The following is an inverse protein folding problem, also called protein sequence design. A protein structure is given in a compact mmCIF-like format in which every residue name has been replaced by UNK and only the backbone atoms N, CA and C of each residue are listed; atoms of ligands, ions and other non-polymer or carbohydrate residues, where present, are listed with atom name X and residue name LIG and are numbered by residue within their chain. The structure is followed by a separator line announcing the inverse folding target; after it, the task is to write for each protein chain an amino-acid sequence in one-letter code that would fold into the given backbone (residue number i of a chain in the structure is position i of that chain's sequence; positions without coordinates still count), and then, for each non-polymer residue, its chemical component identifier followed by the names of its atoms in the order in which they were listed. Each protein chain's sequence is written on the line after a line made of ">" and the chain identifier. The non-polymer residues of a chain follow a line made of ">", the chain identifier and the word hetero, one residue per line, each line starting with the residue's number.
data_IF_142919872785
#
_entry.id   IF_142919872785
#
_cell.length_a   1.000
_cell.length_b   1.000
_cell.length_c   1.000
_cell.angle_alpha   90.00
_cell.angle_beta   90.00
_cell.angle_gamma   90.00
#
_symmetry.space_group_name_H-M   'P 1'
#
loop_
_entity.id
_entity.type
_entity.pdbx_description
1 polymer ?
#
# COMPACT_ATOMS: atom_id res chain seq x y z
N UNK A 1 4.91 -13.31 -20.42
CA UNK A 1 6.39 -12.62 -20.60
C UNK A 1 6.49 -12.05 -19.57
N UNK A 2 7.30 -12.15 -18.21
CA UNK A 2 7.76 -10.91 -16.94
C UNK A 2 9.03 -11.41 -17.42
N UNK A 3 9.47 -9.50 -17.37
CA UNK A 3 10.53 -9.46 -17.81
C UNK A 3 11.28 -9.15 -16.50
N UNK A 4 12.40 -9.74 -16.39
CA UNK A 4 12.90 -9.81 -15.41
C UNK A 4 13.66 -8.57 -14.33
N UNK A 5 12.82 -7.56 -13.49
CA UNK A 5 13.85 -7.02 -12.71
C UNK A 5 14.99 -7.60 -12.32
N UNK A 6 16.23 -7.66 -13.06
CA UNK A 6 17.70 -8.03 -12.57
C UNK A 6 18.16 -6.39 -11.74
N UNK A 7 17.50 -6.11 -10.47
CA UNK A 7 17.56 -5.20 -10.03
C UNK A 7 19.05 -5.65 -9.22
N UNK A 8 20.32 -4.89 -10.30
CA UNK A 8 21.87 -4.35 -10.05
C UNK A 8 21.74 -3.92 -8.92
N UNK A 9 21.67 -4.21 -7.61
CA UNK A 9 22.30 -3.43 -6.35
C UNK A 9 23.52 -3.37 -6.43
N UNK A 10 23.95 -1.90 -6.90
CA UNK A 10 24.68 -1.10 -6.85
C UNK A 10 25.22 -1.25 -5.76
N UNK A 11 26.76 -1.87 -5.45
CA UNK A 11 27.38 -1.90 -4.09
C UNK A 11 27.71 -0.02 -3.04
N UNK A 12 26.94 0.21 -2.70
CA UNK A 12 26.70 1.37 -2.14
C UNK A 12 28.10 1.89 -0.97
N UNK A 13 28.72 2.92 -1.32
CA UNK A 13 30.00 3.33 -0.82
C UNK A 13 29.62 3.34 0.76
N UNK A 14 30.83 3.32 1.61
CA UNK A 14 30.69 3.35 3.12
C UNK A 14 29.97 4.73 3.36
N UNK A 15 30.27 5.28 2.88
CA UNK A 15 29.83 7.12 3.31
C UNK A 15 27.97 7.20 2.65
N UNK A 16 27.53 6.68 1.52
CA UNK A 16 26.35 6.23 1.17
C UNK A 16 25.54 5.98 2.14
N UNK A 17 26.01 4.32 2.63
CA UNK A 17 25.62 3.20 3.56
C UNK A 17 25.00 4.19 5.11
N UNK A 18 26.04 4.92 5.54
CA UNK A 18 25.79 5.95 6.39
C UNK A 18 24.68 6.79 6.19
N UNK A 19 24.79 7.64 5.11
CA UNK A 19 23.74 8.10 4.38
C UNK A 19 22.31 7.84 4.88
N UNK A 20 22.18 6.65 4.32
CA UNK A 20 20.93 5.86 3.93
C UNK A 20 20.47 5.30 5.65
N UNK A 21 21.43 4.88 6.51
CA UNK A 21 20.89 4.97 7.89
C UNK A 21 20.50 6.00 8.56
N UNK A 22 21.40 7.24 8.36
CA UNK A 22 20.28 8.35 8.87
C UNK A 22 18.91 9.19 8.41
N UNK A 23 18.89 8.62 6.97
CA UNK A 23 17.87 9.10 6.46
C UNK A 23 16.28 8.04 7.19
N UNK A 24 16.81 6.71 7.38
CA UNK A 24 15.88 5.70 7.64
C UNK A 24 15.21 6.42 9.03
N UNK A 25 16.24 7.12 9.92
CA UNK A 25 15.96 7.39 11.37
C UNK A 25 14.71 8.70 11.42
N UNK A 26 14.36 9.47 9.97
CA UNK A 26 13.12 9.85 9.97
C UNK A 26 12.19 9.12 9.71
N UNK A 27 11.85 8.02 9.61
CA UNK A 27 10.85 7.28 9.03
C UNK A 27 10.22 6.50 10.57
N UNK A 28 8.73 7.46 11.01
CA UNK A 28 7.99 7.31 12.25
C UNK A 28 8.00 5.02 12.08
N UNK A 29 7.73 4.13 12.54
CA UNK A 29 7.37 2.70 12.46
C UNK A 29 6.34 2.63 12.04
N UNK A 30 5.03 3.87 12.43
CA UNK A 30 3.32 3.87 12.03
C UNK A 30 3.43 5.03 11.68
N UNK A 31 2.01 5.28 10.54
CA UNK A 31 1.66 6.40 10.14
C UNK A 31 0.26 6.22 10.34
N UNK A 32 -0.73 7.78 10.43
CA UNK A 32 -2.00 7.15 10.40
C UNK A 32 -2.27 8.17 9.50
N UNK A 33 -3.34 7.08 8.62
CA UNK A 33 -3.97 7.51 7.25
C UNK A 33 -5.28 7.74 6.91
N UNK A 34 -6.03 8.55 6.62
CA UNK A 34 -7.24 8.34 6.48
C UNK A 34 -7.57 8.28 5.36
N UNK A 35 -8.32 7.14 4.49
CA UNK A 35 -8.49 6.58 3.40
C UNK A 35 -10.18 6.81 2.96
N UNK A 36 -10.09 7.19 1.81
CA UNK A 36 -11.98 7.39 1.45
C UNK A 36 -11.79 6.77 -0.09
N UNK A 37 -13.21 6.52 -0.87
CA UNK A 37 -13.27 6.30 -2.20
C UNK A 37 -14.15 7.74 -2.73
N UNK A 38 -13.15 8.00 -3.63
CA UNK A 38 -13.17 9.56 -4.48
C UNK A 38 -14.75 9.50 -5.59
N UNK A 39 -15.63 10.70 -5.20
CA UNK A 39 -16.69 10.42 -6.14
C UNK A 39 -16.48 10.18 -7.37
N UNK A 40 -15.28 10.19 -8.12
CA UNK A 40 -14.90 10.18 -9.08
C UNK A 40 -14.36 9.32 -9.78
N UNK A 41 -14.99 8.05 -8.62
CA UNK A 41 -13.54 6.78 -8.67
C UNK A 41 -12.29 6.32 -8.33
N UNK A 42 -11.70 5.41 -7.99
CA UNK A 42 -10.29 5.24 -7.18
C UNK A 42 -10.32 5.83 -5.87
N UNK A 43 -9.56 6.30 -5.40
CA UNK A 43 -9.02 6.31 -3.82
C UNK A 43 -8.39 8.09 -3.47
N UNK A 44 -8.60 8.33 -2.53
CA UNK A 44 -7.66 9.67 -1.75
C UNK A 44 -7.41 9.63 -0.53
N UNK A 45 -6.14 9.83 -0.21
CA UNK A 45 -6.01 9.66 0.90
C UNK A 45 -5.20 10.58 1.97
N UNK A 46 -5.51 11.33 3.46
CA UNK A 46 -4.82 12.32 3.82
C UNK A 46 -4.08 11.34 5.00
N UNK A 47 -2.52 11.71 4.81
CA UNK A 47 -1.20 10.97 5.61
C UNK A 47 -1.64 12.27 7.18
N UNK A 48 -2.61 11.86 7.98
CA UNK A 48 -2.98 12.61 9.35
C UNK A 48 -1.35 13.10 9.56
N UNK A 49 -0.40 12.82 10.07
CA UNK A 49 0.70 12.70 10.68
C UNK A 49 1.67 13.86 9.79
N UNK A 50 1.27 14.60 8.91
CA UNK A 50 1.88 15.31 8.02
C UNK A 50 0.44 16.49 7.12
N UNK A 51 0.28 16.91 8.51
CA UNK A 51 -0.88 17.82 7.71
C UNK A 51 -0.75 18.54 6.50
N UNK A 52 -2.08 18.64 5.44
CA UNK A 52 -1.90 19.25 3.90
C UNK A 52 -1.27 18.26 2.94
N UNK A 53 -0.64 16.84 3.57
CA UNK A 53 -0.21 15.64 2.61
C UNK A 53 -1.56 15.20 2.09
N UNK A 54 -2.11 15.11 1.16
CA UNK A 54 -3.41 14.86 0.17
C UNK A 54 -2.43 13.61 -0.71
N UNK A 55 -3.28 12.55 -1.22
CA UNK A 55 -2.94 12.29 -1.96
C UNK A 55 -4.22 11.32 -3.16
N UNK A 56 -3.87 10.53 -4.11
CA UNK A 56 -5.25 9.97 -5.15
C UNK A 56 -4.04 8.78 -5.53
N UNK A 57 -5.19 8.15 -5.80
CA UNK A 57 -5.00 6.78 -6.92
C UNK A 57 -5.99 6.18 -7.59
N UNK A 58 -5.97 5.76 -8.38
CA UNK A 58 -6.95 4.99 -9.24
C UNK A 58 -7.37 3.94 -8.93
N UNK A 59 -6.47 2.63 -7.67
CA UNK A 59 -6.42 1.51 -7.08
C UNK A 59 -6.09 1.88 -6.24
N UNK A 60 -6.72 0.63 -4.80
CA UNK A 60 -5.49 0.57 -3.74
C UNK A 60 -3.74 0.33 -3.65
N UNK A 61 -3.49 -0.65 -4.67
CA UNK A 61 -2.16 -0.20 -5.24
C UNK A 61 -1.44 0.92 -5.18
N UNK A 62 -2.27 1.63 -6.29
CA UNK A 62 -1.73 2.79 -6.96
C UNK A 62 -1.53 4.09 -5.49
N UNK A 63 -2.66 3.94 -4.98
CA UNK A 63 -2.62 4.32 -3.46
C UNK A 63 -1.85 4.81 -2.77
N UNK A 64 -1.45 3.56 -2.64
CA UNK A 64 -0.74 3.25 -1.25
C UNK A 64 1.08 3.53 -1.70
N UNK A 65 1.27 2.88 -3.17
CA UNK A 65 2.41 4.18 -3.69
C UNK A 65 2.16 5.58 -3.52
N UNK A 66 1.52 6.08 -4.06
CA UNK A 66 1.49 7.44 -3.79
C UNK A 66 1.78 8.31 -2.39
N UNK A 67 0.86 7.13 -1.37
CA UNK A 67 1.59 7.68 0.29
C UNK A 67 3.12 7.53 0.11
N UNK A 68 3.36 6.29 0.18
CA UNK A 68 4.73 6.53 -0.13
C UNK A 68 5.41 7.53 -0.63
N UNK A 69 5.41 7.60 -1.68
CA UNK A 69 5.93 9.30 -2.60
C UNK A 69 5.71 10.31 -2.18
N UNK A 70 4.33 10.42 -1.23
CA UNK A 70 4.10 11.88 -0.70
C UNK A 70 5.29 11.73 0.61
N UNK A 71 4.77 10.56 1.41
CA UNK A 71 6.29 10.68 2.31
C UNK A 71 7.42 10.86 2.33
N UNK A 72 8.29 10.49 1.20
CA UNK A 72 9.22 10.47 0.73
C UNK A 72 9.76 12.04 0.34
N UNK A 73 8.40 12.75 -0.15
CA UNK A 73 8.38 14.21 -0.56
C UNK A 73 8.51 14.98 0.92
N UNK A 74 7.77 14.58 1.93
CA UNK A 74 7.61 15.47 3.17
C UNK A 74 8.86 14.85 3.49
N UNK A 75 9.35 14.27 3.68
CA UNK A 75 10.69 13.90 4.81
C UNK A 75 12.18 14.45 3.33
N UNK A 76 11.88 14.82 2.41
CA UNK A 76 12.91 15.38 1.21
C UNK A 76 14.31 14.53 1.12
N UNK A 77 13.59 13.32 0.45
CA UNK A 77 14.14 12.08 1.00
C UNK A 77 15.07 11.90 -1.13
N UNK A 78 16.39 12.01 -1.16
CA UNK A 78 16.83 12.61 -2.26
C UNK A 78 16.37 11.09 -2.86
N UNK A 79 16.11 10.99 -4.49
CA UNK A 79 15.68 10.17 -5.25
C UNK A 79 17.05 9.17 -5.80
N UNK A 80 17.89 9.43 -5.21
CA UNK A 80 18.63 7.98 -5.72
C UNK A 80 18.83 6.98 -4.26
N UNK A 81 18.22 7.51 -3.12
CA UNK A 81 18.37 6.77 -2.03
C UNK A 81 16.75 6.31 -1.82
N UNK A 82 15.56 6.17 -2.95
CA UNK A 82 14.23 6.09 -2.86
C UNK A 82 14.18 4.80 -2.21
N UNK A 83 15.21 3.66 -3.06
CA UNK A 83 14.83 2.19 -3.09
C UNK A 83 15.37 1.31 -1.87
N UNK A 84 16.01 2.54 -0.77
CA UNK A 84 16.45 2.53 0.47
C UNK A 84 15.84 2.42 1.32
N UNK A 85 14.56 2.72 1.18
CA UNK A 85 13.78 3.74 2.20
C UNK A 85 12.98 2.62 2.71
N UNK A 86 12.20 3.10 4.20
CA UNK A 86 11.36 1.96 4.44
C UNK A 86 10.13 2.32 3.47
N UNK A 87 8.80 1.06 3.11
CA UNK A 87 7.47 1.41 2.33
C UNK A 87 6.83 0.91 3.30
N UNK A 88 5.55 2.04 3.63
CA UNK A 88 4.65 1.53 4.36
C UNK A 88 3.74 0.51 3.94
N UNK A 89 2.97 -0.38 4.06
CA UNK A 89 1.81 -1.28 3.37
C UNK A 89 0.76 -1.29 4.40
N UNK A 90 -0.44 -1.80 3.63
CA UNK A 90 -1.63 -1.65 3.90
C UNK A 90 -1.74 -2.58 4.84
N UNK A 91 -2.03 -3.01 6.03
CA UNK A 91 -2.61 -3.85 7.04
C UNK A 91 -3.82 -5.07 5.78
N UNK A 92 -3.30 -6.42 5.63
CA UNK A 92 -4.24 -7.37 4.83
C UNK A 92 -5.90 -7.20 4.99
N UNK A 93 -6.07 -7.05 6.21
CA UNK A 93 -7.43 -7.07 6.85
C UNK A 93 -8.14 -5.59 6.04
N UNK A 94 -7.43 -4.92 5.82
CA UNK A 94 -8.35 -3.37 5.74
C UNK A 94 -8.23 -3.39 4.09
N UNK A 95 -7.29 -3.90 3.69
CA UNK A 95 -6.89 -4.18 1.88
C UNK A 95 -7.81 -5.04 1.49
N UNK A 96 -8.36 -6.19 2.23
CA UNK A 96 -9.58 -7.03 1.98
C UNK A 96 -11.05 -6.06 2.23
N UNK A 97 -11.05 -5.47 3.17
CA UNK A 97 -12.41 -4.67 3.69
C UNK A 97 -12.86 -3.66 2.17
N UNK A 98 -11.73 -3.22 1.76
CA UNK A 98 -11.73 -2.39 0.33
C UNK A 98 -11.98 -3.27 -1.18
N UNK A 99 -11.19 -4.33 -0.94
CA UNK A 99 -11.59 -5.28 -1.83
C UNK A 99 -12.25 -6.07 -2.03
N UNK A 100 -13.67 -6.80 -1.10
CA UNK A 100 -14.46 -7.19 -0.73
C UNK A 100 -15.73 -6.15 -0.54
N UNK A 101 -15.83 -4.92 -0.87
CA UNK A 101 -17.22 -4.31 -0.93
C UNK A 101 -17.20 -4.30 -2.54
N UNK A 102 -18.99 -5.18 -2.87
CA UNK A 102 -19.26 -4.78 -3.90
C UNK A 102 -20.02 -3.18 -4.02
N UNK A 103 -19.63 -3.15 -5.25
CA UNK A 103 -20.86 -1.78 -5.69
C UNK A 103 -22.02 -3.11 -6.35
N UNK A 104 -22.83 -2.98 -5.45
CA UNK A 104 -24.38 -3.90 -5.25
C UNK A 104 -24.30 -3.95 -6.68
N UNK A 105 -24.71 -5.54 -7.20
CA UNK A 105 -25.91 -6.18 -7.20
C UNK A 105 -25.19 -7.89 -6.81
N UNK A 106 -25.11 -8.72 -5.52
CA UNK A 106 -25.46 -9.82 -5.53
C UNK A 106 -26.73 -10.24 -4.98
N UNK A 107 -27.48 -10.79 -6.34
CA UNK A 107 -28.58 -11.93 -5.87
C UNK A 107 -28.06 -13.39 -6.23
N UNK A 108 -27.99 -14.56 -5.19
CA UNK A 108 -27.98 -15.75 -5.80
C UNK A 108 -28.84 -16.72 -4.99
N UNK A 109 -29.45 -17.67 -5.36
CA UNK A 109 -30.23 -18.91 -4.76
C UNK A 109 -29.30 -19.82 -4.34
N UNK A 110 -29.27 -20.02 -3.22
CA UNK A 110 -28.59 -21.41 -2.88
C UNK A 110 -29.31 -22.40 -2.42
N UNK A 111 -28.95 -23.89 -2.77
CA UNK A 111 -29.18 -25.30 -3.06
C UNK A 111 -28.51 -25.75 -1.88
N UNK A 112 -29.43 -26.16 -0.61
CA UNK A 112 -28.33 -27.15 0.31
C UNK A 112 -29.16 -28.30 0.17
N UNK A 113 -28.10 -29.19 0.34
CA UNK A 113 -28.17 -30.56 -0.09
C UNK A 113 -27.71 -31.57 0.97
N UNK A 114 -28.78 -31.72 1.76
CA UNK A 114 -28.99 -32.92 2.83
C UNK A 114 -27.90 -33.68 2.31
N UNK A 115 -26.81 -34.06 3.19
CA UNK A 115 -26.53 -35.83 3.26
C UNK A 115 -26.80 -36.75 4.08
N UNK A 116 -27.59 -37.95 3.38
CA UNK A 116 -27.88 -38.56 4.14
C UNK A 116 -27.27 -39.89 4.34
N UNK A 117 -26.58 -39.78 5.89
CA UNK A 117 -25.56 -40.64 6.41
C UNK A 117 -26.44 -41.92 6.80
N UNK A 118 -26.70 -42.97 5.55
CA UNK A 118 -26.99 -44.53 5.70
C UNK A 118 -27.52 -45.27 4.74
N UNK A 119 -27.07 -46.46 5.15
CA UNK A 119 -26.43 -47.48 5.21
C UNK A 119 -25.98 -48.87 4.47
N UNK A 120 -25.29 -49.23 5.31
CA UNK A 120 -24.99 -50.84 4.87
C UNK A 120 -23.04 -50.76 4.26
#
# INVERSE_FOLDING_TARGET
>A
MLLGYSMRMVKLKRKEIEKVKQLRVLFPREIKVHVRRSQDGGFVAEVLDYPGCITEGDTLSALIDMVNDAIYTMLEIPKKYISYMPVYLMPLNIAQRFSIFPVKNVEGSLKLLTHESSSR
#
